data_IF_599091779974
#
_entry.id   IF_599091779974
#
_cell.length_a   1.000
_cell.length_b   1.000
_cell.length_c   1.000
_cell.angle_alpha   90.00
_cell.angle_beta   90.00
_cell.angle_gamma   90.00
#
_symmetry.space_group_name_H-M   'P 1'
#
loop_
_entity.id
_entity.type
_entity.pdbx_description
1 polymer ?
#
# COMPACT_ATOMS: atom_id res chain seq x y z
N UNK A 1 -41.63 -27.28 -48.68
CA UNK A 1 -40.65 -26.39 -48.80
C UNK A 1 -40.10 -26.30 -46.80
N UNK A 2 -39.42 -26.87 -46.25
CA UNK A 2 -39.70 -26.87 -44.98
C UNK A 2 -38.38 -25.41 -44.40
N UNK A 3 -39.14 -24.42 -43.70
CA UNK A 3 -38.65 -23.77 -43.38
C UNK A 3 -37.16 -23.87 -42.30
N UNK A 4 -35.75 -23.82 -42.65
CA UNK A 4 -35.00 -24.54 -41.53
C UNK A 4 -34.79 -23.51 -41.07
N UNK A 5 -35.17 -23.37 -39.55
CA UNK A 5 -34.87 -23.34 -38.35
C UNK A 5 -33.09 -22.54 -37.87
N UNK A 6 -32.88 -21.08 -38.58
CA UNK A 6 -32.02 -20.68 -38.03
C UNK A 6 -31.58 -19.93 -36.41
N UNK A 7 -32.47 -20.66 -35.79
CA UNK A 7 -32.36 -19.80 -34.53
C UNK A 7 -31.36 -21.08 -33.68
N UNK A 8 -30.33 -19.89 -32.89
CA UNK A 8 -29.60 -21.04 -32.39
C UNK A 8 -30.39 -20.79 -31.43
N UNK A 9 -30.73 -21.82 -30.57
CA UNK A 9 -31.28 -22.08 -28.74
C UNK A 9 -29.81 -22.56 -27.90
N UNK A 10 -29.21 -21.83 -27.26
CA UNK A 10 -28.33 -21.96 -26.00
C UNK A 10 -29.04 -22.23 -24.52
N UNK A 11 -29.02 -24.03 -24.97
CA UNK A 11 -30.04 -24.77 -23.60
C UNK A 11 -28.95 -24.53 -22.01
N UNK A 12 -27.96 -23.99 -21.88
CA UNK A 12 -26.97 -24.10 -20.91
C UNK A 12 -27.42 -22.58 -20.30
N UNK A 13 -27.45 -22.26 -18.67
CA UNK A 13 -27.12 -21.29 -18.23
C UNK A 13 -25.89 -20.51 -18.03
N UNK A 14 -25.87 -19.33 -18.56
CA UNK A 14 -24.83 -18.56 -18.49
C UNK A 14 -23.85 -18.79 -17.13
N UNK A 15 -22.89 -18.98 -17.52
CA UNK A 15 -21.49 -18.87 -16.05
C UNK A 15 -21.11 -18.24 -16.03
N UNK A 16 -21.14 -17.06 -14.79
CA UNK A 16 -20.48 -15.50 -14.75
C UNK A 16 -19.56 -16.10 -13.50
N UNK A 17 -18.22 -16.21 -14.38
CA UNK A 17 -16.62 -16.03 -13.29
C UNK A 17 -16.41 -14.89 -12.44
N UNK A 18 -16.82 -14.80 -11.49
CA UNK A 18 -16.44 -13.95 -10.71
C UNK A 18 -15.09 -13.73 -9.95
N UNK A 19 -14.17 -14.70 -10.55
CA UNK A 19 -12.43 -14.56 -9.95
C UNK A 19 -12.09 -13.36 -9.70
N UNK A 20 -11.29 -13.05 -9.48
CA UNK A 20 -10.20 -11.82 -9.25
C UNK A 20 -9.30 -12.40 -11.11
N UNK A 21 -9.07 -11.75 -11.82
CA UNK A 21 -8.44 -11.72 -13.00
C UNK A 21 -7.03 -11.60 -13.07
N UNK A 22 -7.01 -10.10 -12.30
CA UNK A 22 -5.73 -9.19 -12.68
C UNK A 22 -5.23 -8.67 -11.23
N UNK A 23 -4.33 -8.83 -10.58
CA UNK A 23 -3.74 -7.33 -9.58
C UNK A 23 -2.72 -6.78 -10.06
N UNK A 24 -2.94 -5.59 -9.51
CA UNK A 24 -2.31 -4.77 -10.15
C UNK A 24 -2.08 -3.68 -8.60
N UNK A 25 -0.08 -3.03 -8.88
CA UNK A 25 0.10 -1.98 -7.72
C UNK A 25 -0.51 -0.56 -8.39
N UNK A 26 -1.17 0.61 -7.27
CA UNK A 26 -1.42 1.60 -7.10
C UNK A 26 -0.41 2.15 -6.58
N UNK A 27 -0.21 3.74 -6.49
CA UNK A 27 0.46 4.51 -6.06
C UNK A 27 -0.01 4.93 -5.27
N UNK A 28 0.04 6.00 -4.17
CA UNK A 28 -0.85 6.53 -3.68
C UNK A 28 0.32 7.73 -2.33
N UNK A 29 0.05 8.96 -2.68
CA UNK A 29 0.60 9.55 -1.99
C UNK A 29 0.44 10.21 -0.70
N UNK A 30 0.66 10.43 0.18
CA UNK A 30 0.73 11.04 1.62
C UNK A 30 -0.17 12.27 1.56
N UNK A 31 -1.39 12.97 1.91
CA UNK A 31 -1.99 13.78 1.53
C UNK A 31 -1.25 14.99 2.60
N UNK A 32 -0.54 14.62 3.70
CA UNK A 32 -0.10 15.73 4.44
C UNK A 32 1.60 15.03 5.06
N UNK A 33 2.37 15.94 5.55
CA UNK A 33 3.28 14.87 6.48
C UNK A 33 4.67 14.32 5.91
N UNK A 34 4.98 14.68 4.35
CA UNK A 34 5.88 13.97 3.08
C UNK A 34 7.14 14.90 4.22
N UNK A 35 7.75 15.59 5.07
CA UNK A 35 8.71 15.62 5.59
C UNK A 35 9.19 14.66 6.71
N UNK A 36 9.83 14.20 6.49
CA UNK A 36 10.12 12.76 8.06
C UNK A 36 10.99 13.47 9.09
N UNK A 37 11.73 14.69 8.59
CA UNK A 37 12.42 15.38 9.65
C UNK A 37 11.40 16.20 10.64
N UNK A 38 10.24 16.19 9.98
CA UNK A 38 9.42 16.93 10.77
C UNK A 38 8.38 16.05 11.91
N UNK A 39 8.30 16.23 13.32
CA UNK A 39 7.30 15.25 13.90
C UNK A 39 5.96 15.91 13.28
N UNK A 40 5.27 14.68 12.91
CA UNK A 40 4.08 14.86 12.44
C UNK A 40 3.52 13.66 12.34
N UNK A 41 1.98 13.58 11.77
CA UNK A 41 1.70 12.39 11.29
C UNK A 41 1.69 12.42 9.62
N UNK A 42 1.71 11.24 9.07
CA UNK A 42 1.83 10.93 7.70
C UNK A 42 0.51 10.51 7.64
N UNK A 43 -0.55 10.58 6.69
CA UNK A 43 -1.87 10.37 6.78
C UNK A 43 -1.70 9.82 5.07
N UNK A 44 -2.62 8.79 4.24
CA UNK A 44 -2.72 8.10 3.38
C UNK A 44 -3.91 7.68 3.34
N UNK A 45 -4.65 8.94 2.16
CA UNK A 45 -6.34 8.98 2.09
C UNK A 45 -6.59 8.02 0.85
N UNK A 46 -6.95 6.98 1.13
CA UNK A 46 -7.73 5.71 0.43
C UNK A 46 -9.24 6.09 -0.24
N UNK A 47 -9.84 7.22 -1.39
CA UNK A 47 -10.84 7.65 -1.63
C UNK A 47 -11.73 6.24 -2.56
N UNK A 48 -12.62 6.27 -2.57
CA UNK A 48 -13.47 5.28 -3.12
C UNK A 48 -12.51 5.08 -4.58
N UNK A 49 -12.64 3.88 -4.83
CA UNK A 49 -12.50 3.24 -5.96
C UNK A 49 -13.54 2.17 -6.78
N UNK A 50 -13.23 2.38 -8.16
CA UNK A 50 -14.34 0.91 -8.47
C UNK A 50 -13.64 -0.45 -7.92
N UNK A 51 -12.67 -0.73 -7.47
CA UNK A 51 -11.85 -1.86 -7.39
C UNK A 51 -11.49 -2.28 -5.95
N UNK A 52 -11.31 -3.58 -5.73
CA UNK A 52 -11.11 -3.75 -4.53
C UNK A 52 -9.86 -3.39 -4.38
N UNK A 53 -9.49 -2.92 -2.88
CA UNK A 53 -7.78 -3.04 -2.57
C UNK A 53 -7.57 -4.61 -1.71
N UNK A 54 -6.45 -4.35 -1.48
CA UNK A 54 -6.00 -5.63 -0.36
C UNK A 54 -4.27 -5.13 0.06
N UNK A 55 -5.05 -4.31 1.22
CA UNK A 55 -4.21 -3.69 2.02
C UNK A 55 -3.09 -4.49 2.81
N UNK A 56 -3.24 -5.78 2.83
CA UNK A 56 -1.84 -7.02 3.12
C UNK A 56 -1.17 -6.99 2.43
N UNK A 57 -0.72 -6.52 1.36
CA UNK A 57 -0.11 -6.71 0.36
C UNK A 57 0.58 -5.40 -0.15
N UNK A 58 -0.02 -4.27 0.28
CA UNK A 58 0.79 -2.96 0.24
C UNK A 58 2.00 -2.56 1.00
N UNK A 59 2.86 -1.45 0.48
CA UNK A 59 4.12 -1.67 1.43
C UNK A 59 4.17 0.37 1.30
N UNK A 60 5.28 0.45 2.27
CA UNK A 60 5.45 1.71 2.38
C UNK A 60 6.93 2.22 1.60
N UNK A 61 7.03 2.96 0.34
CA UNK A 61 7.98 3.15 -0.59
C UNK A 61 8.73 4.68 0.53
N UNK A 62 9.80 4.71 1.02
CA UNK A 62 10.93 5.67 1.22
C UNK A 62 11.64 5.89 0.84
N UNK A 63 12.04 7.51 0.75
CA UNK A 63 13.09 8.08 0.28
C UNK A 63 13.80 8.92 0.88
N UNK A 64 15.39 8.42 0.94
CA UNK A 64 16.07 9.31 1.92
C UNK A 64 17.79 9.50 1.68
N UNK A 65 18.38 10.86 2.49
CA UNK A 65 19.46 10.54 2.53
C UNK A 65 20.28 10.43 3.74
N UNK A 66 21.23 9.81 3.49
CA UNK A 66 21.96 9.06 4.20
C UNK A 66 22.78 9.98 4.84
N UNK A 67 23.28 10.62 6.21
CA UNK A 67 24.27 11.81 6.46
C UNK A 67 24.98 11.35 7.50
N UNK A 68 26.52 11.38 7.86
CA UNK A 68 26.79 11.69 8.95
C UNK A 68 26.33 12.51 10.08
N UNK A 69 26.92 11.86 11.30
CA UNK A 69 26.32 12.88 12.76
C UNK A 69 26.91 14.53 12.27
N UNK A 70 27.40 14.86 11.78
CA UNK A 70 28.17 16.46 11.48
C UNK A 70 27.57 16.81 10.34
N UNK A 71 26.28 16.03 9.93
CA UNK A 71 25.85 16.75 8.30
C UNK A 71 26.46 16.65 6.83
N UNK A 72 28.01 15.83 7.29
CA UNK A 72 28.46 15.54 5.88
C UNK A 72 27.94 14.25 5.29
N UNK A 73 28.28 14.99 3.70
CA UNK A 73 27.68 13.26 2.79
C UNK A 73 28.90 12.76 2.98
N UNK A 74 28.07 11.41 3.05
CA UNK A 74 29.20 10.10 2.82
C UNK A 74 30.10 9.86 1.63
N UNK A 75 31.20 9.18 2.50
CA UNK A 75 32.15 9.10 1.15
C UNK A 75 32.03 7.81 0.77
N UNK A 76 32.94 6.83 -0.32
CA UNK A 76 32.50 5.55 -0.86
C UNK A 76 33.73 4.73 0.07
N UNK A 77 34.19 5.38 1.06
CA UNK A 77 35.39 4.57 2.17
C UNK A 77 34.40 4.28 3.50
N UNK A 78 33.22 5.13 3.41
CA UNK A 78 32.46 5.11 4.70
C UNK A 78 31.59 3.51 5.38
N UNK A 79 32.15 3.22 6.29
CA UNK A 79 31.32 2.16 6.25
C UNK A 79 29.97 2.48 6.96
N UNK A 80 28.48 1.95 6.68
CA UNK A 80 27.22 2.14 7.20
C UNK A 80 26.85 1.03 7.70
N UNK A 81 25.96 0.81 8.38
CA UNK A 81 25.41 -0.64 8.92
C UNK A 81 24.30 -0.17 9.55
N UNK A 82 22.72 0.20 9.06
CA UNK A 82 21.51 0.04 9.04
C UNK A 82 21.04 -1.26 10.00
N UNK A 83 20.82 -0.86 11.72
CA UNK A 83 19.88 -1.71 12.50
C UNK A 83 18.68 -2.28 11.56
N UNK A 84 18.45 -3.86 11.74
CA UNK A 84 16.96 -3.93 11.34
C UNK A 84 15.47 -3.09 11.37
N UNK A 85 15.99 -2.74 9.69
CA UNK A 85 14.80 -2.39 9.39
C UNK A 85 14.95 -0.44 9.69
N UNK A 86 15.90 -0.01 9.68
CA UNK A 86 16.13 1.49 9.94
C UNK A 86 14.95 2.11 10.14
N UNK A 87 14.28 2.43 8.81
CA UNK A 87 13.16 3.31 8.95
C UNK A 87 12.06 3.06 9.82
N UNK A 88 11.52 1.53 10.15
CA UNK A 88 10.53 1.36 10.87
C UNK A 88 11.17 2.40 12.09
N UNK A 89 12.08 2.52 12.58
CA UNK A 89 12.56 3.68 14.01
C UNK A 89 11.88 5.21 13.50
N UNK A 90 11.41 5.56 12.80
CA UNK A 90 11.16 6.64 12.43
C UNK A 90 9.83 6.92 12.79
N UNK A 91 8.80 5.54 13.43
CA UNK A 91 7.20 5.62 13.13
C UNK A 91 6.89 4.97 14.96
N UNK A 92 6.08 5.92 15.40
CA UNK A 92 6.22 5.44 16.55
C UNK A 92 4.97 4.58 16.85
N UNK A 93 3.54 4.94 16.04
CA UNK A 93 2.45 4.16 16.06
C UNK A 93 1.61 4.06 14.25
N UNK A 94 1.28 2.96 13.99
CA UNK A 94 0.51 3.20 12.45
C UNK A 94 -1.02 2.80 12.68
N UNK A 95 -1.81 3.68 12.07
CA UNK A 95 -3.51 3.31 12.48
C UNK A 95 -4.10 2.79 11.36
N UNK A 96 -4.75 2.02 11.21
CA UNK A 96 -5.81 2.20 10.17
C UNK A 96 -6.95 2.56 10.52
N UNK A 97 -8.04 2.95 9.60
CA UNK A 97 -9.33 3.67 9.75
C UNK A 97 -10.02 3.03 8.53
N UNK A 98 -10.91 2.59 8.88
CA UNK A 98 -11.97 2.72 7.43
C UNK A 98 -13.75 3.27 8.06
N UNK A 99 -13.90 4.02 6.87
CA UNK A 99 -15.07 4.55 7.19
C UNK A 99 -15.30 5.43 8.14
N UNK A 100 -13.93 5.83 9.27
CA UNK A 100 -13.91 7.06 10.24
C UNK A 100 -14.21 6.04 11.03
N UNK A 101 -14.08 4.92 11.48
CA UNK A 101 -13.82 3.27 12.48
C UNK A 101 -12.46 3.62 12.45
N UNK A 102 -11.61 2.98 13.44
CA UNK A 102 -10.38 2.58 13.75
C UNK A 102 -10.79 1.15 13.39
N UNK A 103 -9.85 0.20 12.82
CA UNK A 103 -9.95 -1.19 12.58
C UNK A 103 -8.61 -1.38 13.33
N UNK A 104 -7.14 -1.07 13.29
CA UNK A 104 -6.19 -1.47 13.71
C UNK A 104 -5.11 -0.48 14.32
N UNK A 105 -4.48 -0.60 15.17
CA UNK A 105 -3.73 0.51 15.69
C UNK A 105 -2.30 -0.62 16.54
N UNK A 106 -1.26 -0.11 16.10
CA UNK A 106 0.04 -0.92 16.25
C UNK A 106 1.01 0.32 16.97
N UNK A 107 1.72 0.34 18.18
CA UNK A 107 2.67 0.77 19.12
C UNK A 107 4.15 0.14 18.39
N UNK A 108 4.83 1.22 18.62
CA UNK A 108 6.23 0.10 18.69
C UNK A 108 6.83 -0.18 19.30
N UNK A 109 6.68 0.15 21.01
CA UNK A 109 6.82 -0.57 21.82
C UNK A 109 6.27 -1.83 22.39
N UNK A 110 5.20 -2.38 20.99
CA UNK A 110 4.69 -4.17 20.78
C UNK A 110 5.33 -4.74 19.99
N UNK A 111 6.39 -3.86 19.41
CA UNK A 111 6.85 -4.79 18.37
C UNK A 111 8.60 -5.11 19.28
N UNK A 112 9.08 -6.47 19.76
CA UNK A 112 10.09 -6.56 20.53
C UNK A 112 11.44 -7.20 19.22
#
# INVERSE_FOLDING_TARGET
>A
MEAIDNTLTIDQRPVFNNSIQKENLINIFPTNGSNMNENGEINFVIETFDQYLLPSKSYLYLEGLLTKPDDSKLKEEDKVTLTNNAPMFLFDRVTYSLNGSQIENLIQNAIV
#
